data_IF_730761938713
#
_entry.id   IF_730761938713
#
_cell.length_a   1.000
_cell.length_b   1.000
_cell.length_c   1.000
_cell.angle_alpha   90.00
_cell.angle_beta   90.00
_cell.angle_gamma   90.00
#
_symmetry.space_group_name_H-M   'P 1'
#
loop_
_entity.id
_entity.type
_entity.pdbx_description
1 polymer ?
#
# COMPACT_ATOMS: atom_id res chain seq x y z
N UNK A 1 10.08 -20.63 10.38
CA UNK A 1 8.79 -20.71 10.49
C UNK A 1 8.01 -20.50 9.70
N UNK A 2 6.97 -21.36 9.73
CA UNK A 2 5.93 -20.67 8.74
C UNK A 2 4.59 -20.23 8.91
N UNK A 3 3.91 -19.67 8.92
CA UNK A 3 2.89 -18.68 9.02
C UNK A 3 1.60 -18.90 7.66
N UNK A 4 0.33 -19.41 8.18
CA UNK A 4 -0.53 -19.77 7.37
C UNK A 4 -0.80 -18.62 6.62
N UNK A 5 -1.66 -17.96 5.61
CA UNK A 5 -2.13 -16.41 5.40
C UNK A 5 -3.99 -16.91 5.81
N UNK A 6 -4.72 -15.99 6.08
CA UNK A 6 -6.19 -16.24 6.10
C UNK A 6 -6.51 -16.60 4.41
N UNK A 7 -7.20 -17.56 4.39
CA UNK A 7 -8.23 -17.61 2.96
C UNK A 7 -7.27 -18.36 2.03
N UNK A 8 -6.38 -18.92 2.33
CA UNK A 8 -5.14 -19.53 1.08
C UNK A 8 -4.09 -20.57 1.86
N UNK A 9 -3.94 -21.30 0.74
CA UNK A 9 -2.81 -22.53 1.22
C UNK A 9 -1.46 -22.24 1.45
N UNK A 10 -1.27 -20.94 0.95
CA UNK A 10 0.22 -20.41 0.78
C UNK A 10 0.61 -19.94 2.59
N UNK A 11 2.27 -20.31 2.51
CA UNK A 11 2.51 -20.21 3.81
C UNK A 11 3.62 -19.06 3.43
N UNK A 12 3.58 -18.16 4.80
CA UNK A 12 4.57 -16.76 4.43
C UNK A 12 5.68 -17.83 4.63
N UNK A 13 6.93 -17.99 4.54
CA UNK A 13 8.20 -17.88 5.74
C UNK A 13 8.63 -16.81 6.10
N UNK A 14 8.31 -16.83 7.60
CA UNK A 14 9.17 -15.81 8.36
C UNK A 14 10.59 -16.27 8.93
N UNK A 15 11.62 -14.93 8.52
CA UNK A 15 12.64 -15.24 8.65
C UNK A 15 13.03 -14.23 10.22
N UNK A 16 12.82 -14.80 11.18
CA UNK A 16 13.26 -14.17 12.47
C UNK A 16 14.86 -13.99 12.77
N UNK A 17 15.13 -12.39 12.35
CA UNK A 17 16.47 -12.41 12.72
C UNK A 17 16.40 -12.02 14.14
N UNK A 18 18.49 -12.34 14.75
CA UNK A 18 18.61 -12.20 15.81
C UNK A 18 18.68 -11.38 16.70
N UNK A 19 18.21 -11.32 17.63
CA UNK A 19 18.01 -9.84 18.64
C UNK A 19 18.96 -8.95 18.43
N UNK A 20 20.13 -8.86 18.25
CA UNK A 20 21.31 -7.80 17.54
C UNK A 20 21.07 -7.60 16.16
N UNK A 21 20.63 -7.89 15.63
CA UNK A 21 20.02 -7.54 14.16
C UNK A 21 18.70 -6.55 13.98
N UNK A 22 18.05 -7.31 15.51
CA UNK A 22 16.49 -6.14 15.43
C UNK A 22 17.11 -4.99 16.26
N UNK A 23 18.06 -4.80 17.02
CA UNK A 23 18.34 -3.11 17.15
C UNK A 23 18.93 -2.44 16.59
N UNK A 24 19.79 -3.72 15.49
CA UNK A 24 20.47 -2.38 14.62
C UNK A 24 19.62 -1.92 13.41
N UNK A 25 18.29 -2.52 12.82
CA UNK A 25 17.80 -2.41 12.33
C UNK A 25 16.71 -1.53 12.83
N UNK A 26 16.40 -1.29 14.40
CA UNK A 26 15.51 -0.38 15.31
C UNK A 26 16.23 0.97 14.84
N UNK A 27 17.71 1.05 15.15
CA UNK A 27 18.64 2.12 15.13
C UNK A 27 18.59 2.73 14.12
N UNK A 28 18.61 2.04 12.73
CA UNK A 28 18.59 2.55 11.32
C UNK A 28 17.30 3.17 11.03
N UNK A 29 16.10 2.10 11.36
CA UNK A 29 14.84 3.04 10.84
C UNK A 29 14.86 4.60 11.46
N UNK A 30 15.02 4.75 13.05
CA UNK A 30 15.42 6.01 13.36
C UNK A 30 16.45 7.12 12.68
N UNK A 31 16.86 6.69 11.94
CA UNK A 31 17.87 7.67 11.57
C UNK A 31 17.65 8.18 9.92
N UNK A 32 17.32 7.04 9.38
CA UNK A 32 16.68 7.24 8.35
C UNK A 32 15.04 7.32 7.67
N UNK A 33 14.20 7.42 9.12
CA UNK A 33 13.02 7.45 8.82
C UNK A 33 13.24 8.96 8.47
N UNK A 34 13.36 10.19 9.23
CA UNK A 34 13.64 11.81 8.90
C UNK A 34 13.91 12.09 7.62
N UNK A 35 14.67 11.32 6.72
CA UNK A 35 15.35 11.70 6.02
C UNK A 35 14.44 11.59 4.21
N UNK A 36 13.73 9.91 5.06
CA UNK A 36 13.22 9.95 3.70
C UNK A 36 11.62 10.19 3.95
N UNK A 37 11.34 10.85 4.78
CA UNK A 37 9.88 11.66 5.20
C UNK A 37 9.78 13.10 4.46
N UNK A 38 11.18 13.49 4.31
CA UNK A 38 11.73 15.11 3.45
C UNK A 38 11.36 14.50 2.32
N UNK A 39 12.03 13.34 1.60
CA UNK A 39 11.34 13.29 0.10
C UNK A 39 9.98 12.72 -0.22
N UNK A 40 9.51 12.28 0.61
CA UNK A 40 8.29 11.28 0.60
C UNK A 40 7.53 12.27 -0.34
N UNK A 41 6.36 11.83 -1.57
CA UNK A 41 5.63 12.92 -2.14
C UNK A 41 4.19 12.29 -1.22
N UNK A 42 3.27 13.36 -1.17
CA UNK A 42 1.97 13.49 -0.35
C UNK A 42 0.98 12.55 -0.80
N UNK A 43 0.85 12.24 -1.85
CA UNK A 43 0.35 10.74 -2.61
C UNK A 43 0.83 9.35 -2.12
N UNK A 44 2.06 9.34 -1.22
CA UNK A 44 2.94 8.27 -0.36
C UNK A 44 2.39 7.70 0.93
N UNK A 45 1.40 6.70 0.81
CA UNK A 45 0.46 6.55 2.51
C UNK A 45 1.40 4.87 2.99
N UNK A 46 2.17 4.31 2.00
CA UNK A 46 2.75 3.43 2.50
C UNK A 46 3.89 3.22 3.55
N UNK A 47 3.97 2.84 4.69
CA UNK A 47 5.13 2.25 5.83
C UNK A 47 5.64 3.57 6.21
N UNK A 48 4.63 4.87 6.59
CA UNK A 48 5.01 6.24 7.26
C UNK A 48 4.64 6.04 8.49
N UNK A 49 4.99 6.78 9.36
CA UNK A 49 4.63 7.81 10.87
C UNK A 49 3.74 8.32 10.35
N UNK A 50 2.21 7.78 11.10
CA UNK A 50 1.19 9.17 11.18
C UNK A 50 0.43 8.55 9.89
N UNK A 51 0.45 8.06 8.70
CA UNK A 51 -0.31 7.96 7.66
C UNK A 51 -1.08 5.77 7.50
N UNK A 52 -2.18 6.15 7.46
CA UNK A 52 -2.44 4.77 7.40
C UNK A 52 -3.06 4.38 6.11
N UNK A 53 -3.49 2.99 5.17
CA UNK A 53 -4.15 2.84 4.25
C UNK A 53 -5.46 3.17 4.39
N UNK A 54 -6.26 3.50 5.24
CA UNK A 54 -7.28 4.07 5.55
C UNK A 54 -7.19 5.29 4.94
N UNK A 55 -6.28 6.49 5.06
CA UNK A 55 -5.95 7.49 4.51
C UNK A 55 -6.15 7.87 2.96
N UNK A 56 -5.14 6.37 2.40
CA UNK A 56 -5.57 6.19 0.87
C UNK A 56 -6.84 6.29 0.51
N UNK A 57 -7.61 5.26 1.07
CA UNK A 57 -8.75 4.91 0.77
C UNK A 57 -9.68 6.16 0.41
N UNK A 58 -9.60 7.50 1.62
CA UNK A 58 -9.98 8.09 1.64
C UNK A 58 -9.81 9.47 0.73
N UNK A 59 -8.79 9.72 0.12
CA UNK A 59 -7.66 9.88 -1.15
C UNK A 59 -8.64 9.15 -2.57
N UNK A 60 -8.72 8.13 -2.55
CA UNK A 60 -8.89 7.59 -3.58
C UNK A 60 -10.87 7.84 -3.73
N UNK A 61 -11.84 7.66 -2.84
CA UNK A 61 -13.03 7.92 -2.58
C UNK A 61 -13.61 9.18 -3.18
N UNK A 62 -12.65 10.67 -2.66
CA UNK A 62 -12.90 11.70 -2.85
C UNK A 62 -12.66 12.09 -4.34
N UNK A 63 -11.58 11.58 -4.82
CA UNK A 63 -11.03 11.36 -6.35
C UNK A 63 -12.37 10.97 -7.26
N UNK A 64 -12.96 9.65 -6.48
CA UNK A 64 -13.91 9.21 -7.60
C UNK A 64 -14.80 10.38 -7.44
N UNK A 65 -15.79 10.77 -6.36
CA UNK A 65 -16.58 11.90 -6.17
C UNK A 65 -16.06 12.86 -7.06
N UNK A 66 -15.01 13.33 -7.57
CA UNK A 66 -14.54 14.33 -8.31
C UNK A 66 -14.73 14.34 -10.32
N UNK A 67 -15.51 12.32 -9.69
CA UNK A 67 -15.89 12.23 -11.44
C UNK A 67 -14.85 11.63 -12.03
N UNK A 68 -13.59 11.04 -11.46
CA UNK A 68 -12.56 10.05 -11.91
C UNK A 68 -13.02 8.70 -12.04
N UNK A 69 -13.55 8.54 -13.36
CA UNK A 69 -14.09 6.84 -13.60
C UNK A 69 -13.31 5.90 -13.68
N UNK A 70 -12.25 5.86 -13.85
CA UNK A 70 -10.86 5.18 -14.30
C UNK A 70 -10.03 4.98 -13.03
N UNK A 71 -9.38 3.72 -12.91
CA UNK A 71 -7.92 3.18 -12.33
C UNK A 71 -7.12 2.40 -12.61
N UNK A 72 -6.06 2.71 -12.50
CA UNK A 72 -4.57 2.07 -12.97
C UNK A 72 -4.49 1.26 -11.94
N UNK A 73 -4.41 -0.02 -11.56
CA UNK A 73 -4.12 -1.07 -10.89
C UNK A 73 -2.60 -1.47 -11.40
N UNK A 74 -1.49 -0.66 -10.72
CA UNK A 74 0.10 -0.96 -10.91
C UNK A 74 0.67 -1.64 -9.76
N UNK A 75 1.31 -2.85 -9.96
CA UNK A 75 2.04 -3.77 -9.07
C UNK A 75 3.37 -3.86 -9.44
N UNK A 76 4.41 -4.12 -8.39
CA UNK A 76 5.73 -4.38 -9.11
C UNK A 76 5.79 -5.54 -9.02
N UNK A 77 5.75 -6.57 -9.45
CA UNK A 77 6.11 -8.29 -10.01
C UNK A 77 7.75 -8.74 -8.98
N UNK A 78 7.87 -9.46 -8.39
CA UNK A 78 9.16 -10.10 -7.33
C UNK A 78 9.98 -10.15 -8.43
N UNK A 79 9.70 -10.54 -10.23
CA UNK A 79 10.86 -10.73 -10.71
C UNK A 79 10.62 -9.19 -11.80
N UNK A 80 11.22 -8.08 -11.63
CA UNK A 80 11.42 -7.32 -12.28
C UNK A 80 10.33 -7.22 -13.41
N UNK A 81 9.45 -7.24 -13.24
CA UNK A 81 8.29 -7.31 -14.05
C UNK A 81 7.04 -6.63 -13.53
N UNK A 82 6.73 -5.71 -14.52
CA UNK A 82 5.63 -4.43 -14.09
C UNK A 82 3.98 -5.25 -14.61
N UNK A 83 3.14 -5.21 -13.57
CA UNK A 83 1.53 -5.67 -14.00
C UNK A 83 0.88 -4.51 -13.71
N UNK A 84 0.32 -4.07 -15.10
CA UNK A 84 -0.77 -3.19 -15.26
C UNK A 84 -1.89 -3.36 -15.70
N UNK A 85 -3.04 -3.07 -15.04
CA UNK A 85 -4.67 -2.88 -15.38
C UNK A 85 -5.17 -1.95 -15.27
N UNK A 86 -6.01 -2.13 -16.31
CA UNK A 86 -6.77 -0.90 -16.17
C UNK A 86 -8.56 -1.30 -15.66
N UNK A 87 -8.69 -0.80 -14.18
CA UNK A 87 -9.68 -0.84 -13.97
C UNK A 87 -11.17 0.27 -14.19
N UNK A 88 -11.97 0.13 -14.43
CA UNK A 88 -13.48 0.87 -14.51
C UNK A 88 -14.21 0.74 -13.32
N UNK A 89 -13.89 1.75 -12.37
CA UNK A 89 -14.94 2.24 -11.46
C UNK A 89 -16.44 2.04 -11.69
N UNK A 90 -16.87 1.10 -11.63
CA UNK A 90 -18.27 0.47 -11.65
C UNK A 90 -19.55 2.02 -12.40
N UNK A 91 -20.24 1.52 -13.19
CA UNK A 91 -21.89 2.48 -13.62
C UNK A 91 -22.08 3.30 -12.35
N UNK A 92 -21.76 4.57 -12.18
CA UNK A 92 -22.09 5.46 -11.07
C UNK A 92 -23.74 5.58 -11.37
N UNK A 93 -24.07 5.38 -10.14
CA UNK A 93 -25.27 5.32 -9.65
C UNK A 93 -25.89 6.71 -10.35
N UNK A 94 -26.30 6.80 -11.52
CA UNK A 94 -27.87 7.61 -12.09
C UNK A 94 -28.26 8.28 -11.45
N UNK A 95 -28.93 8.92 -10.68
CA UNK A 95 -29.57 9.70 -9.32
C UNK A 95 -30.84 9.91 -10.39
N UNK A 96 -30.89 9.40 -11.97
CA UNK A 96 -32.19 10.27 -12.96
C UNK A 96 -33.33 9.07 -12.44
N UNK A 97 -33.50 7.89 -11.91
CA UNK A 97 -35.12 7.42 -11.64
C UNK A 97 -35.04 7.44 -10.53
N UNK A 98 -36.10 8.86 -10.38
CA UNK A 98 -37.32 8.55 -8.87
C UNK A 98 -38.19 7.40 -9.19
#
# INVERSE_FOLDING_TARGET
MLIPKPGVKERRPLSIPAVRDRVVQAALKIVLEPVFEADFLPCSFGFRPKRSAHDALQVLIDEAWKGKRWVVETDIGWSWGERTSLLRLGPGRDRSRC
#
